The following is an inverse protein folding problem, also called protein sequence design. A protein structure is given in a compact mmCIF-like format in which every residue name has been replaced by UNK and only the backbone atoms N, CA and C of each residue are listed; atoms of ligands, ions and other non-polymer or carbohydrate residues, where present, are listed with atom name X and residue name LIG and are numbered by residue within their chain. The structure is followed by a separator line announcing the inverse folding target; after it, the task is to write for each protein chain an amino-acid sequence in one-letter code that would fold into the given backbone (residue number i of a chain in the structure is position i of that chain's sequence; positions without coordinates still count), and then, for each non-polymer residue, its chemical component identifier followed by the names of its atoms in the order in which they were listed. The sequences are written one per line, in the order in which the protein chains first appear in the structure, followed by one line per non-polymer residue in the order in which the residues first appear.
data_IF_945203324079
#
_entry.id   IF_945203324079
#
_cell.length_a   1.000
_cell.length_b   1.000
_cell.length_c   1.000
_cell.angle_alpha   90.00
_cell.angle_beta   90.00
_cell.angle_gamma   90.00
#
_symmetry.space_group_name_H-M   'P 1'
#
loop_
_entity.id
_entity.type
_entity.pdbx_description
1 polymer ?
#
# COMPACT_ATOMS: atom_id res chain seq x y z
N UNK A 1 -95.18 4.10 -57.70
CA UNK A 1 -93.91 5.29 -57.17
C UNK A 1 -93.72 5.03 -56.19
N UNK A 2 -92.54 4.80 -56.12
CA UNK A 2 -91.85 4.66 -54.71
C UNK A 2 -90.50 5.03 -54.48
N UNK A 3 -89.81 5.91 -53.66
CA UNK A 3 -87.95 6.18 -54.33
C UNK A 3 -87.26 5.59 -52.79
N UNK A 4 -86.91 5.11 -53.39
CA UNK A 4 -85.59 4.15 -52.45
C UNK A 4 -84.65 5.50 -52.00
N UNK A 5 -84.37 5.60 -50.86
CA UNK A 5 -83.43 6.46 -50.51
C UNK A 5 -81.92 5.40 -49.88
N UNK A 6 -81.23 5.18 -50.41
CA UNK A 6 -79.81 4.25 -50.09
C UNK A 6 -79.39 5.39 -48.99
N UNK A 7 -78.98 5.05 -47.79
CA UNK A 7 -78.13 5.66 -46.29
C UNK A 7 -76.79 4.63 -46.87
N UNK A 8 -75.89 5.57 -47.29
CA UNK A 8 -74.42 5.85 -47.03
C UNK A 8 -74.07 5.72 -45.74
N UNK A 9 -73.53 4.44 -45.29
CA UNK A 9 -72.70 4.14 -43.75
C UNK A 9 -71.38 4.75 -44.25
N UNK A 10 -70.86 5.83 -43.76
CA UNK A 10 -69.44 6.61 -43.59
C UNK A 10 -68.70 5.38 -42.56
N UNK A 11 -67.83 4.76 -43.17
CA UNK A 11 -66.73 4.11 -42.03
C UNK A 11 -65.62 4.83 -42.05
N UNK A 12 -65.80 5.25 -40.78
CA UNK A 12 -64.44 6.46 -40.37
C UNK A 12 -63.06 5.13 -40.09
N UNK A 13 -61.86 5.48 -40.28
CA UNK A 13 -60.85 4.53 -39.90
C UNK A 13 -60.49 5.40 -38.58
N UNK A 14 -60.48 4.40 -37.82
CA UNK A 14 -60.07 4.26 -36.44
C UNK A 14 -58.40 3.85 -36.32
N UNK A 15 -57.81 5.50 -36.36
CA UNK A 15 -56.01 5.66 -36.33
C UNK A 15 -55.66 4.91 -35.24
N UNK A 16 -55.53 3.88 -34.56
CA UNK A 16 -54.80 3.35 -33.83
C UNK A 16 -53.67 4.31 -33.42
N UNK A 17 -53.61 4.99 -32.40
CA UNK A 17 -52.26 5.81 -32.08
C UNK A 17 -51.68 5.02 -31.26
N UNK A 18 -50.38 5.00 -31.32
CA UNK A 18 -49.57 4.06 -30.59
C UNK A 18 -48.72 4.69 -30.50
N UNK A 19 -48.98 4.95 -29.07
CA UNK A 19 -47.97 5.73 -27.86
C UNK A 19 -46.73 4.87 -27.36
N UNK A 20 -45.98 5.58 -28.70
CA UNK A 20 -44.72 5.48 -28.79
C UNK A 20 -43.95 5.43 -26.57
N UNK A 21 -44.63 5.02 -25.57
CA UNK A 21 -43.64 4.99 -24.64
C UNK A 21 -42.47 5.43 -24.72
N UNK A 22 -41.91 6.71 -24.13
CA UNK A 22 -40.01 6.62 -24.01
C UNK A 22 -39.55 5.62 -23.20
N UNK A 23 -39.44 4.52 -24.11
CA UNK A 23 -38.35 3.92 -23.20
C UNK A 23 -36.91 4.70 -22.94
N UNK A 24 -37.66 5.12 -21.56
CA UNK A 24 -36.54 5.67 -20.14
C UNK A 24 -35.34 4.43 -20.37
N UNK A 25 -34.62 4.29 -21.14
CA UNK A 25 -33.16 3.82 -21.04
C UNK A 25 -32.68 4.63 -19.29
N UNK A 26 -32.96 3.73 -18.29
CA UNK A 26 -32.23 4.36 -17.48
C UNK A 26 -30.48 3.43 -17.57
N UNK A 27 -30.14 4.79 -17.94
CA UNK A 27 -28.76 5.06 -18.15
C UNK A 27 -28.18 4.78 -16.56
N UNK A 28 -28.28 3.44 -16.64
CA UNK A 28 -27.11 3.25 -15.11
C UNK A 28 -26.27 3.93 -15.10
N UNK A 29 -26.07 4.94 -14.51
CA UNK A 29 -25.25 5.85 -13.61
C UNK A 29 -24.06 4.76 -13.80
N UNK A 30 -22.85 5.21 -14.70
CA UNK A 30 -21.83 4.17 -15.25
C UNK A 30 -21.21 5.09 -14.09
N UNK A 31 -20.51 3.39 -12.99
CA UNK A 31 -19.57 3.59 -11.86
C UNK A 31 -18.08 3.85 -12.30
N UNK A 32 -17.40 4.78 -12.15
CA UNK A 32 -17.68 5.90 -11.29
C UNK A 32 -18.74 7.14 -11.39
N UNK A 33 -19.57 7.79 -10.80
CA UNK A 33 -20.03 9.23 -11.58
C UNK A 33 -20.32 10.14 -10.50
N UNK A 34 -19.49 10.22 -9.46
CA UNK A 34 -18.60 10.91 -8.26
C UNK A 34 -17.43 11.29 -7.97
N UNK A 35 -16.96 11.86 -7.26
CA UNK A 35 -15.35 11.43 -6.87
C UNK A 35 -15.15 10.58 -6.00
N UNK A 36 -14.16 10.10 -6.01
CA UNK A 36 -13.69 8.81 -5.58
C UNK A 36 -12.60 9.61 -4.04
N UNK A 37 -12.66 8.72 -3.25
CA UNK A 37 -11.89 8.94 -2.06
C UNK A 37 -10.74 8.10 -1.59
N UNK A 38 -9.55 8.57 -1.99
CA UNK A 38 -8.69 7.51 -1.24
C UNK A 38 -7.98 7.78 0.38
N UNK A 39 -8.64 7.30 1.27
CA UNK A 39 -7.96 7.58 2.38
C UNK A 39 -6.68 7.29 2.57
N UNK A 40 -5.57 7.77 3.26
CA UNK A 40 -4.31 7.53 3.99
C UNK A 40 -3.90 7.64 5.38
N UNK A 41 -3.44 6.32 5.82
CA UNK A 41 -3.65 6.70 7.29
C UNK A 41 -1.99 7.56 7.47
N UNK A 42 -1.41 8.10 7.10
CA UNK A 42 -0.15 8.64 6.58
C UNK A 42 0.07 9.83 6.29
N UNK A 43 0.98 10.97 6.76
CA UNK A 43 1.45 11.91 6.70
C UNK A 43 1.07 12.49 5.29
N UNK A 44 0.86 13.65 4.47
CA UNK A 44 1.35 13.46 3.02
C UNK A 44 2.75 13.47 3.03
N UNK A 45 3.68 12.77 1.72
CA UNK A 45 4.88 12.66 1.61
C UNK A 45 5.63 11.22 2.02
N UNK A 46 4.45 10.72 2.98
CA UNK A 46 5.04 8.98 3.38
C UNK A 46 4.70 8.22 2.06
N UNK A 47 5.60 7.36 2.04
CA UNK A 47 5.57 5.76 1.58
C UNK A 47 3.87 5.63 0.55
N UNK A 48 2.93 5.53 1.31
CA UNK A 48 1.64 4.99 0.95
C UNK A 48 0.75 6.47 0.25
N UNK A 49 1.08 7.77 0.74
CA UNK A 49 0.61 8.73 0.35
C UNK A 49 1.42 8.82 -1.38
N UNK A 50 2.34 8.98 -1.15
CA UNK A 50 3.18 8.99 -2.58
C UNK A 50 2.59 8.00 -3.41
N UNK A 51 2.79 6.95 -3.54
CA UNK A 51 1.69 5.71 -4.21
C UNK A 51 0.00 5.97 -4.31
N UNK A 52 -0.35 6.64 -3.80
CA UNK A 52 -1.77 6.48 -3.15
C UNK A 52 -1.90 8.04 -4.54
N UNK A 53 -0.90 9.24 -4.44
CA UNK A 53 -1.34 10.46 -5.39
C UNK A 53 -0.87 9.77 -7.05
N UNK A 54 0.59 9.17 -7.07
CA UNK A 54 0.93 8.49 -8.46
C UNK A 54 -0.97 7.80 -9.00
N UNK A 55 -1.23 7.01 -8.13
CA UNK A 55 -2.57 6.23 -9.08
C UNK A 55 -3.56 7.05 -9.04
N UNK A 56 -3.79 7.52 -8.06
CA UNK A 56 -5.31 8.92 -7.89
C UNK A 56 -5.27 9.31 -9.37
N UNK A 57 -3.84 10.28 -9.89
CA UNK A 57 -4.09 11.15 -10.42
C UNK A 57 -4.57 10.28 -12.23
N UNK A 58 -3.92 9.21 -12.26
CA UNK A 58 -3.95 8.49 -13.71
C UNK A 58 -5.69 7.86 -13.46
N UNK A 59 -6.00 6.91 -12.12
CA UNK A 59 -7.32 6.39 -12.17
C UNK A 59 -8.43 7.64 -12.31
N UNK A 60 -7.78 9.04 -12.04
CA UNK A 60 -8.67 9.87 -12.35
C UNK A 60 -8.98 10.25 -13.64
N UNK A 61 -8.03 10.02 -14.71
CA UNK A 61 -7.87 10.36 -16.35
C UNK A 61 -9.01 9.46 -16.50
N UNK A 62 -8.78 8.19 -16.63
CA UNK A 62 -9.14 6.35 -16.62
C UNK A 62 -10.64 6.38 -16.48
N UNK A 63 -10.92 7.00 -15.15
CA UNK A 63 -12.36 6.68 -14.62
C UNK A 63 -13.35 8.49 -15.21
N UNK A 64 -12.74 9.02 -15.74
CA UNK A 64 -13.87 10.82 -15.95
C UNK A 64 -13.96 10.94 -14.19
N UNK A 65 -13.31 10.91 -13.36
CA UNK A 65 -13.83 11.14 -12.02
C UNK A 65 -13.03 11.66 -10.84
N UNK A 66 -12.69 12.60 -10.25
CA UNK A 66 -11.41 12.73 -9.48
C UNK A 66 -11.27 11.67 -8.62
N UNK A 67 -10.13 11.49 -8.41
CA UNK A 67 -9.93 10.60 -7.10
C UNK A 67 -9.34 11.72 -6.12
N UNK A 68 -9.82 11.72 -4.48
CA UNK A 68 -9.32 12.50 -3.92
C UNK A 68 -8.59 12.00 -3.22
N UNK A 69 -7.34 12.73 -2.51
CA UNK A 69 -6.87 12.06 -1.20
C UNK A 69 -6.73 12.48 0.00
N UNK A 70 -7.44 11.60 0.98
CA UNK A 70 -7.89 12.23 2.90
C UNK A 70 -6.63 11.38 3.35
N UNK A 71 -5.48 12.67 3.65
CA UNK A 71 -4.72 11.99 5.06
C UNK A 71 -5.16 11.80 5.95
N UNK A 72 -5.72 10.27 6.52
CA UNK A 72 -6.08 10.56 7.97
C UNK A 72 -5.12 9.59 9.05
N UNK A 73 -3.70 10.53 9.57
CA UNK A 73 -2.72 9.91 10.51
C UNK A 73 -3.40 9.59 11.70
N UNK A 74 -2.94 8.87 12.31
CA UNK A 74 -2.85 8.47 14.13
C UNK A 74 -3.27 7.16 14.23
N UNK A 75 -2.79 6.77 15.44
CA UNK A 75 -2.92 5.45 15.71
C UNK A 75 -2.21 4.38 15.31
N UNK A 76 -0.97 4.15 13.84
CA UNK A 76 -0.65 3.55 13.21
C UNK A 76 -1.64 3.40 12.22
N UNK A 77 -2.60 4.14 12.03
CA UNK A 77 -3.67 4.22 10.69
C UNK A 77 -4.76 3.87 11.48
N UNK A 78 -4.76 3.23 12.67
CA UNK A 78 -6.36 2.66 13.90
C UNK A 78 -7.81 4.08 12.59
N UNK A 79 -6.99 5.15 12.72
CA UNK A 79 -8.30 6.03 12.42
C UNK A 79 -8.57 6.34 10.89
N UNK A 80 -7.46 6.00 10.16
CA UNK A 80 -7.98 5.90 8.70
C UNK A 80 -8.82 4.54 8.51
N UNK A 81 -8.40 3.34 9.02
CA UNK A 81 -9.14 2.10 9.16
C UNK A 81 -10.57 2.49 9.75
N UNK A 82 -11.01 2.94 11.21
CA UNK A 82 -12.10 2.55 11.13
C UNK A 82 -12.95 4.30 10.10
N UNK A 83 -12.41 4.82 9.66
CA UNK A 83 -12.94 5.67 8.52
C UNK A 83 -13.84 4.68 7.63
N UNK A 84 -12.54 3.92 7.09
CA UNK A 84 -13.37 3.20 5.77
C UNK A 84 -14.28 1.88 6.00
N UNK A 85 -13.69 1.24 7.59
CA UNK A 85 -14.97 0.09 8.55
C UNK A 85 -16.44 0.86 8.34
N UNK A 86 -16.52 2.75 8.96
CA UNK A 86 -17.88 3.51 8.55
C UNK A 86 -18.01 3.80 7.69
N UNK A 87 -17.67 3.96 6.64
CA UNK A 87 -17.93 4.87 4.87
C UNK A 87 -19.07 3.97 4.29
N UNK A 88 -19.72 4.59 3.62
CA UNK A 88 -20.77 3.92 2.89
C UNK A 88 -19.69 3.09 1.95
N UNK A 89 -20.68 1.90 1.60
CA UNK A 89 -20.09 0.99 1.04
C UNK A 89 -20.79 0.63 -0.64
N UNK A 90 -20.99 1.69 -1.00
CA UNK A 90 -20.98 1.89 -2.48
C UNK A 90 -19.74 2.70 -3.40
N UNK A 91 -18.39 2.01 -2.76
CA UNK A 91 -17.48 1.65 -3.93
C UNK A 91 -16.52 3.44 -4.37
N UNK A 92 -17.00 4.51 -3.55
CA UNK A 92 -16.70 5.66 -3.63
C UNK A 92 -15.52 5.85 -1.82
N UNK A 93 -15.28 5.29 -1.71
CA UNK A 93 -14.10 5.43 -0.52
C UNK A 93 -13.46 4.47 -0.63
N UNK A 94 -12.44 4.01 -0.52
CA UNK A 94 -10.87 2.64 -0.56
C UNK A 94 -9.69 3.40 0.39
N UNK A 95 -9.27 2.41 1.26
CA UNK A 95 -8.00 3.05 2.11
C UNK A 95 -6.63 2.64 1.48
N UNK A 96 -5.81 3.22 0.85
CA UNK A 96 -4.61 2.88 0.72
C UNK A 96 -3.88 3.11 1.75
N UNK A 97 -3.19 1.54 2.12
CA UNK A 97 -2.24 1.39 3.37
C UNK A 97 -0.99 0.34 3.10
N UNK A 98 -0.13 0.22 4.11
CA UNK A 98 1.07 -0.82 4.16
C UNK A 98 0.37 -1.80 5.06
N UNK A 99 1.00 -2.94 5.47
CA UNK A 99 0.93 -3.95 6.09
C UNK A 99 0.74 -3.91 7.34
N UNK A 100 0.51 -2.67 8.06
CA UNK A 100 0.80 -2.11 9.00
C UNK A 100 -1.05 -2.80 10.22
N UNK A 101 -1.32 -2.40 9.28
CA UNK A 101 -2.82 -2.22 9.39
C UNK A 101 -3.59 -3.83 9.53
N UNK A 102 -3.48 -4.78 8.86
CA UNK A 102 -3.44 -5.99 8.94
C UNK A 102 -3.01 -6.94 9.43
N UNK A 103 -1.13 -6.94 9.71
CA UNK A 103 -0.46 -7.65 10.42
C UNK A 103 0.11 -7.59 11.43
N UNK A 104 0.69 -6.26 11.58
CA UNK A 104 1.06 -5.46 12.86
C UNK A 104 0.07 -4.99 14.05
N UNK A 105 -0.86 -4.39 13.69
CA UNK A 105 -2.00 -3.67 15.08
C UNK A 105 -2.78 -5.15 15.81
N UNK A 106 -2.88 -5.76 14.28
CA UNK A 106 -3.66 -7.07 15.50
C UNK A 106 -2.74 -8.12 16.29
N UNK A 107 -1.72 -7.72 16.19
CA UNK A 107 -0.95 -8.35 16.99
C UNK A 107 -0.72 -7.13 18.66
N UNK A 108 -0.37 -6.27 17.95
CA UNK A 108 0.25 -5.31 19.06
C UNK A 108 -1.11 -4.41 20.21
N UNK A 109 -1.99 -3.85 19.10
CA UNK A 109 -2.94 -3.52 19.94
C UNK A 109 -4.29 -4.26 20.67
N UNK A 110 -4.70 -4.32 21.49
CA UNK A 110 -5.88 -5.24 21.95
C UNK A 110 -7.10 -4.41 21.73
N UNK A 111 -7.83 -3.33 20.98
CA UNK A 111 -8.74 -2.88 21.18
C UNK A 111 -8.91 -1.59 19.49
N UNK A 112 -8.65 -2.40 18.82
CA UNK A 112 -8.10 -1.83 17.24
C UNK A 112 -9.86 -0.70 16.78
N UNK A 113 -10.86 -1.62 17.37
CA UNK A 113 -12.13 -1.15 16.72
C UNK A 113 -12.61 -1.39 15.10
N UNK A 114 -11.54 -2.22 14.58
CA UNK A 114 -11.73 -2.55 13.16
C UNK A 114 -11.41 -4.13 13.58
N UNK A 115 -11.60 -5.07 12.52
CA UNK A 115 -10.83 -6.68 12.46
C UNK A 115 -11.03 -6.19 10.65
N UNK A 116 -9.79 -6.73 10.44
CA UNK A 116 -9.50 -6.60 9.17
C UNK A 116 -9.76 -7.66 7.87
N UNK A 117 -9.91 -9.02 8.78
CA UNK A 117 -10.87 -10.22 7.96
C UNK A 117 -12.51 -9.86 7.91
N UNK A 118 -12.36 -9.25 8.78
CA UNK A 118 -14.20 -8.75 8.49
C UNK A 118 -14.82 -7.64 7.74
N UNK A 119 -13.89 -6.41 7.82
CA UNK A 119 -14.18 -5.40 7.77
C UNK A 119 -13.77 -4.76 6.17
N UNK A 120 -12.87 -5.48 5.57
CA UNK A 120 -12.17 -5.26 4.49
C UNK A 120 -12.06 -6.07 3.47
N UNK A 121 -11.84 -5.51 1.69
CA UNK A 121 -12.32 -6.48 1.05
C UNK A 121 -10.41 -5.86 0.46
N UNK A 122 -9.80 -6.90 0.27
CA UNK A 122 -8.32 -6.54 -0.84
C UNK A 122 -9.04 -6.08 -2.22
N UNK A 123 -8.37 -4.90 -3.17
CA UNK A 123 -8.39 -4.40 -4.71
C UNK A 123 -7.67 -4.51 -5.00
N UNK A 124 -6.03 -4.73 -4.87
CA UNK A 124 -5.04 -4.13 -5.22
C UNK A 124 -4.08 -4.31 -4.97
N UNK A 125 -2.92 -4.96 -5.17
CA UNK A 125 -1.57 -4.81 -4.36
C UNK A 125 -1.12 -3.42 -5.33
N UNK A 126 -0.74 -2.67 -4.79
CA UNK A 126 -0.54 -0.84 -5.85
C UNK A 126 1.23 -1.09 -6.15
N UNK A 127 1.68 -1.73 -4.91
CA UNK A 127 3.51 -1.57 -5.17
C UNK A 127 4.22 -2.13 -3.81
N UNK A 128 5.35 -2.32 -4.20
CA UNK A 128 5.97 -2.82 -3.32
C UNK A 128 7.27 -2.18 -3.03
N UNK A 129 7.68 -1.42 -1.69
CA UNK A 129 9.02 -0.27 -1.64
C UNK A 129 10.20 -1.55 -0.51
N UNK A 130 10.91 -1.70 -1.36
CA UNK A 130 12.12 -2.32 -0.49
C UNK A 130 12.93 -1.01 0.51
N UNK A 131 13.49 -1.85 1.17
CA UNK A 131 14.07 -0.85 2.74
C UNK A 131 15.28 -1.26 2.31
N UNK A 132 16.42 -0.57 2.76
CA UNK A 132 18.08 -0.52 2.30
C UNK A 132 18.18 -0.74 4.00
N UNK A 133 19.21 -1.72 3.87
CA UNK A 133 19.77 -1.59 5.44
C UNK A 133 21.01 -0.51 5.08
N UNK A 134 21.15 0.66 5.85
CA UNK A 134 21.60 1.53 6.08
C UNK A 134 22.48 1.28 7.17
N UNK A 135 23.82 1.95 6.93
CA UNK A 135 24.80 1.99 8.07
C UNK A 135 25.65 3.21 7.60
N UNK A 136 26.30 3.78 8.73
CA UNK A 136 27.01 5.31 8.96
C UNK A 136 28.16 4.90 7.93
N UNK A 137 29.25 6.04 7.78
CA UNK A 137 30.04 5.71 7.18
C UNK A 137 31.60 5.26 8.21
N UNK A 138 31.44 5.49 9.10
CA UNK A 138 31.82 5.23 10.28
C UNK A 138 31.99 3.42 11.00
N UNK A 139 30.50 3.00 10.69
CA UNK A 139 30.61 1.48 10.65
C UNK A 139 31.91 0.65 9.42
N UNK A 140 33.02 0.25 10.36
CA UNK A 140 33.74 -0.61 9.46
C UNK A 140 33.03 -1.95 8.59
N UNK A 141 32.52 -1.77 8.04
CA UNK A 141 31.74 -2.68 7.07
C UNK A 141 31.16 -2.13 5.90
N UNK A 142 31.64 -2.28 4.88
CA UNK A 142 31.19 -2.12 2.88
C UNK A 142 30.39 -3.19 2.86
N UNK A 143 30.09 -4.46 3.25
CA UNK A 143 29.24 -5.51 2.82
C UNK A 143 28.65 -6.08 3.68
N UNK A 144 27.02 -6.58 3.60
CA UNK A 144 25.88 -6.91 4.11
C UNK A 144 27.08 -8.25 5.12
N UNK A 145 28.08 -9.23 4.62
CA UNK A 145 28.69 -10.27 5.13
C UNK A 145 29.60 -9.50 6.37
N UNK A 146 30.49 -8.25 6.02
CA UNK A 146 31.11 -8.30 7.12
C UNK A 146 30.38 -7.09 7.86
N UNK A 147 29.36 -6.71 7.61
CA UNK A 147 28.40 -6.21 8.86
C UNK A 147 27.93 -7.11 9.78
N UNK A 148 27.48 -8.29 9.46
CA UNK A 148 27.44 -9.20 10.05
C UNK A 148 28.00 -9.96 11.03
N UNK A 149 29.29 -9.72 10.68
CA UNK A 149 30.83 -10.27 11.14
C UNK A 149 31.03 -9.53 12.42
N UNK A 150 31.32 -8.39 12.01
CA UNK A 150 30.76 -6.95 12.97
C UNK A 150 30.10 -7.42 14.34
N UNK A 151 28.58 -7.15 13.87
CA UNK A 151 28.08 -6.97 15.00
C UNK A 151 28.33 -8.24 15.79
N UNK A 152 28.12 -9.65 14.98
CA UNK A 152 28.60 -10.90 15.72
C UNK A 152 29.85 -11.05 16.72
N UNK A 153 31.24 -10.14 16.62
CA UNK A 153 32.08 -10.09 17.12
C UNK A 153 31.60 -8.86 18.40
N UNK A 154 31.00 -8.25 18.33
CA UNK A 154 30.53 -6.52 19.41
C UNK A 154 29.09 -6.45 20.13
N UNK A 155 28.53 -7.87 20.29
CA UNK A 155 27.29 -8.19 20.53
C UNK A 155 26.83 -6.50 21.82
N UNK A 156 25.79 -6.02 20.84
CA UNK A 156 24.79 -5.11 22.02
C UNK A 156 25.31 -3.39 21.80
N UNK A 157 26.68 -3.37 21.03
CA UNK A 157 27.87 -2.52 20.81
C UNK A 157 27.08 -0.59 19.60
N UNK A 158 26.05 -2.25 18.81
CA UNK A 158 25.90 -1.14 17.65
C UNK A 158 24.15 -1.19 17.68
N UNK A 159 24.10 0.35 17.50
CA UNK A 159 22.53 0.78 18.13
C UNK A 159 21.49 0.77 16.69
N UNK A 160 20.24 0.19 16.31
CA UNK A 160 19.94 0.56 15.46
C UNK A 160 18.52 1.89 15.57
N UNK A 161 18.02 2.26 14.28
CA UNK A 161 17.16 3.12 14.33
C UNK A 161 15.93 2.53 13.70
N UNK A 162 14.63 2.93 14.00
CA UNK A 162 13.80 2.90 13.67
C UNK A 162 12.60 3.71 13.56
N UNK A 163 11.47 3.77 12.93
CA UNK A 163 10.74 4.62 12.25
C UNK A 163 9.47 4.80 13.75
N UNK A 164 9.87 3.53 14.68
CA UNK A 164 8.85 3.20 15.83
C UNK A 164 8.65 2.08 16.37
N UNK A 165 8.34 1.89 17.58
CA UNK A 165 8.25 -0.04 17.96
C UNK A 165 6.79 -0.07 17.31
N UNK A 166 7.49 -1.51 16.83
CA UNK A 166 6.29 -1.92 15.75
C UNK A 166 6.27 -1.56 14.24
N UNK A 167 7.30 -0.53 13.78
CA UNK A 167 7.44 -0.49 12.45
C UNK A 167 7.61 -1.57 11.67
N UNK A 168 7.59 -0.85 10.53
CA UNK A 168 8.53 -2.23 9.27
C UNK A 168 9.31 -2.37 9.65
N UNK A 169 10.45 -1.11 9.33
CA UNK A 169 11.45 -0.68 9.95
C UNK A 169 11.99 -1.77 11.40
N UNK A 170 11.61 -1.41 12.01
CA UNK A 170 11.31 -2.69 13.55
C UNK A 170 11.44 -3.89 13.56
N UNK A 171 10.36 -4.43 12.82
CA UNK A 171 10.53 -5.34 12.09
C UNK A 171 11.11 -6.31 11.55
N UNK A 172 11.39 -5.47 10.66
CA UNK A 172 12.53 -5.76 9.51
C UNK A 172 13.78 -6.11 10.25
N UNK A 173 14.41 -5.53 10.63
CA UNK A 173 15.80 -5.66 11.67
C UNK A 173 15.50 -6.80 12.85
N UNK A 174 14.17 -6.67 13.59
CA UNK A 174 13.89 -7.86 14.51
C UNK A 174 14.26 -9.30 13.88
N UNK A 175 13.50 -9.41 12.32
CA UNK A 175 13.73 -10.27 12.05
C UNK A 175 15.10 -10.82 11.59
N UNK A 176 15.76 -9.71 10.57
CA UNK A 176 17.17 -9.93 10.39
C UNK A 176 18.24 -10.60 11.99
N UNK A 177 17.99 -9.61 13.05
CA UNK A 177 18.50 -10.17 14.41
C UNK A 177 18.24 -11.16 14.60
N UNK A 178 17.27 -12.09 14.79
CA UNK A 178 16.25 -13.26 14.84
C UNK A 178 16.96 -14.31 14.04
N UNK A 179 17.18 -13.82 12.72
CA UNK A 179 17.70 -15.15 11.54
C UNK A 179 19.12 -15.59 11.73
N UNK A 180 19.85 -14.56 12.04
CA UNK A 180 21.13 -14.40 12.21
C UNK A 180 22.32 -14.39 13.73
N UNK A 181 21.32 -14.28 14.56
CA UNK A 181 21.67 -14.24 16.28
C UNK A 181 22.68 -13.09 16.17
N UNK A 182 22.27 -12.06 15.59
CA UNK A 182 22.96 -10.69 15.87
C UNK A 182 22.19 -10.28 17.35
N UNK A 183 22.97 -9.74 18.31
CA UNK A 183 22.72 -8.69 19.23
C UNK A 183 22.72 -6.90 19.08
N UNK A 184 21.76 -6.51 18.78
CA UNK A 184 21.46 -4.82 18.42
C UNK A 184 20.66 -4.00 19.15
N UNK A 185 20.94 -2.94 19.78
CA UNK A 185 20.05 -2.20 20.79
C UNK A 185 19.32 -1.37 20.02
N UNK A 186 18.08 -1.13 19.95
CA UNK A 186 16.58 -0.58 19.40
C UNK A 186 16.54 1.09 19.94
N UNK A 187 16.87 1.67 19.03
CA UNK A 187 16.82 3.30 19.18
C UNK A 187 15.04 3.77 18.35
N UNK A 188 14.07 3.59 18.87
CA UNK A 188 12.50 3.99 18.33
C UNK A 188 12.35 5.55 17.84
N UNK A 189 12.22 6.16 16.88
CA UNK A 189 12.09 7.54 16.10
C UNK A 189 10.40 7.82 16.28
N UNK A 190 9.80 8.65 15.64
CA UNK A 190 8.96 8.94 15.24
C UNK A 190 8.62 9.04 13.74
N UNK A 191 9.41 8.50 13.11
CA UNK A 191 9.29 8.41 12.17
C UNK A 191 11.06 8.28 11.19
N UNK A 192 10.94 8.34 9.76
CA UNK A 192 12.15 8.12 9.00
C UNK A 192 12.12 9.62 9.14
N UNK A 193 11.69 10.53 9.07
CA UNK A 193 12.16 12.08 9.39
C UNK A 193 13.34 12.53 10.60
N UNK A 194 13.01 11.14 11.37
CA UNK A 194 13.91 11.70 12.84
C UNK A 194 14.81 10.13 12.64
N UNK A 195 14.68 9.10 12.23
CA UNK A 195 15.79 8.38 12.09
C UNK A 195 17.16 8.30 11.28
N UNK A 196 16.73 9.01 10.35
CA UNK A 196 17.39 8.75 9.02
C UNK A 196 18.43 10.29 9.33
N UNK A 197 18.45 11.61 9.58
CA UNK A 197 18.88 12.76 10.57
C UNK A 197 19.81 11.76 11.39
N UNK A 198 19.40 10.60 12.26
CA UNK A 198 20.13 10.75 13.70
C UNK A 198 21.31 9.48 13.10
N UNK A 199 20.86 8.55 12.04
CA UNK A 199 22.02 7.86 11.36
C UNK A 199 22.91 8.70 10.70
N UNK A 200 22.48 9.98 9.88
CA UNK A 200 23.69 10.66 9.16
C UNK A 200 24.60 11.34 10.88
N UNK A 201 24.43 11.83 11.59
CA UNK A 201 24.67 12.68 13.09
C UNK A 201 24.97 10.89 13.69
N UNK A 202 25.48 10.32 13.21
CA UNK A 202 26.14 9.15 14.07
C UNK A 202 25.06 8.72 15.61
N UNK A 203 24.19 9.36 15.44
CA UNK A 203 23.15 8.63 16.99
C UNK A 203 22.93 7.39 16.86
N UNK A 204 22.71 7.20 15.71
CA UNK A 204 22.81 5.23 15.65
C UNK A 204 23.62 4.44 14.46
N UNK A 205 24.00 3.66 14.31
CA UNK A 205 25.09 3.03 13.69
C UNK A 205 24.22 2.39 12.38
N UNK A 206 22.98 1.81 12.25
CA UNK A 206 22.29 1.52 11.20
C UNK A 206 21.05 1.74 11.42
N UNK A 207 20.17 1.60 10.32
CA UNK A 207 18.71 1.72 10.03
C UNK A 207 18.27 1.11 8.60
N UNK A 208 17.30 0.51 8.63
CA UNK A 208 16.17 0.30 7.71
C UNK A 208 15.71 1.35 6.94
N UNK A 209 15.67 1.95 5.71
CA UNK A 209 14.52 2.87 5.38
C UNK A 209 14.45 2.74 3.48
N UNK A 210 13.79 3.68 3.07
CA UNK A 210 13.47 3.41 1.61
C UNK A 210 14.44 4.15 0.84
N UNK A 211 14.71 4.14 -0.22
CA UNK A 211 15.84 4.53 -1.21
C UNK A 211 15.71 6.40 -1.19
N UNK A 212 14.74 6.74 -1.52
CA UNK A 212 14.05 8.21 -1.55
C UNK A 212 14.90 8.96 -0.54
N UNK A 213 14.27 8.09 1.10
CA UNK A 213 15.10 9.20 1.84
C UNK A 213 16.19 8.84 2.02
N UNK A 214 17.05 8.31 1.34
CA UNK A 214 18.48 7.53 1.58
C UNK A 214 19.70 8.05 0.32
N UNK A 215 18.81 8.58 -0.99
CA UNK A 215 19.91 8.37 -2.18
C UNK A 215 20.68 9.64 -1.85
N UNK A 216 20.27 10.87 -1.48
CA UNK A 216 20.50 12.28 -1.61
C UNK A 216 21.71 11.62 -0.35
N UNK A 217 21.87 11.34 0.49
CA UNK A 217 22.83 10.94 1.28
C UNK A 217 24.01 10.15 1.24
N UNK A 218 23.40 9.31 0.10
CA UNK A 218 24.13 7.91 -0.09
C UNK A 218 24.86 8.60 -1.35
N UNK A 219 24.79 9.11 -2.16
CA UNK A 219 25.36 10.22 -3.14
C UNK A 219 25.92 11.17 -2.68
N UNK A 220 25.98 11.53 -1.30
CA UNK A 220 27.30 12.28 -0.82
C UNK A 220 28.20 11.50 0.17
N UNK A 221 27.65 10.62 0.12
CA UNK A 221 29.02 9.40 0.61
C UNK A 221 28.38 9.81 2.16
N UNK A 222 27.76 9.82 3.01
CA UNK A 222 27.46 10.11 4.08
C UNK A 222 26.56 8.81 4.71
N UNK A 223 25.84 8.42 4.04
CA UNK A 223 25.69 7.04 3.97
C UNK A 223 25.82 5.55 3.41
N UNK A 224 26.24 4.58 3.71
CA UNK A 224 26.14 3.25 3.17
C UNK A 224 25.06 2.39 3.19
N UNK A 225 24.54 2.10 2.19
CA UNK A 225 24.21 0.54 1.44
C UNK A 225 24.61 -0.74 1.32
N UNK A 226 24.10 -1.78 2.42
CA UNK A 226 24.77 -2.87 2.31
C UNK A 226 23.72 -3.99 1.99
N UNK A 227 22.74 -4.10 1.87
CA UNK A 227 21.64 -5.10 1.52
C UNK A 227 20.34 -4.10 1.21
N UNK A 228 19.19 -4.54 0.36
CA UNK A 228 18.06 -4.45 0.80
C UNK A 228 16.49 -6.14 1.57
N UNK A 229 16.08 -5.46 1.99
CA UNK A 229 14.91 -6.52 2.79
C UNK A 229 13.90 -7.40 1.85
N UNK A 230 14.15 -6.88 0.22
CA UNK A 230 13.17 -7.97 -0.56
C UNK A 230 13.59 -9.21 -0.47
N UNK A 231 12.38 -9.75 -1.19
CA UNK A 231 12.99 -11.40 -1.82
C UNK A 231 13.98 -11.23 -3.19
N UNK A 232 13.70 -10.47 -3.82
CA UNK A 232 14.58 -10.15 -5.34
C UNK A 232 15.43 -8.78 -5.43
N UNK A 233 16.39 -8.18 -5.90
CA UNK A 233 17.05 -7.10 -5.91
C UNK A 233 16.41 -6.75 -7.05
N UNK A 234 16.17 -5.00 -6.57
CA UNK A 234 15.23 -4.10 -7.30
C UNK A 234 15.89 -3.78 -8.39
N UNK A 235 15.17 -3.06 -9.71
CA UNK A 235 16.00 -2.39 -10.96
C UNK A 235 16.55 -1.21 -10.51
N UNK A 236 16.06 -0.35 -9.19
CA UNK A 236 16.96 0.61 -9.38
C UNK A 236 18.31 0.64 -8.55
N UNK A 237 18.22 -0.36 -7.57
CA UNK A 237 19.42 -0.58 -7.31
C UNK A 237 20.16 -1.73 -7.40
N UNK A 238 20.33 -2.13 -8.98
CA UNK A 238 21.00 -3.51 -9.14
C UNK A 238 21.88 -4.22 -8.42
N UNK A 239 22.74 -3.57 -8.18
CA UNK A 239 24.47 -3.85 -7.55
C UNK A 239 23.98 -3.76 -5.85
N UNK A 240 23.02 -3.33 -5.51
CA UNK A 240 22.68 -4.10 -3.65
C UNK A 240 22.23 -4.92 -4.23
N UNK A 241 22.88 -6.07 -2.56
CA UNK A 241 21.97 -7.60 -2.75
C UNK A 241 21.08 -7.14 -1.83
N UNK A 242 20.40 -8.57 -1.56
CA UNK A 242 19.63 -8.56 -1.00
C UNK A 242 19.84 -9.43 0.41
N UNK A 243 18.79 -9.58 1.77
CA UNK A 243 18.62 -9.96 2.68
C UNK A 243 18.83 -11.54 2.29
N UNK A 244 17.72 -11.69 1.28
CA UNK A 244 17.61 -13.39 0.79
C UNK A 244 18.52 -14.19 0.18
N UNK A 245 20.13 -13.60 -0.05
CA UNK A 245 20.72 -14.25 -0.71
C UNK A 245 21.81 -14.86 0.39
N UNK A 246 21.04 -14.49 1.76
CA UNK A 246 21.81 -15.00 2.41
C UNK A 246 20.97 -16.05 3.67
N UNK A 247 19.53 -15.66 3.56
CA UNK A 247 18.94 -15.81 4.35
C UNK A 247 17.66 -16.17 3.23
N UNK A 248 17.21 -17.56 2.85
CA UNK A 248 16.16 -17.79 2.05
C UNK A 248 15.32 -17.69 2.68
N UNK A 249 14.24 -17.01 1.92
CA UNK A 249 13.19 -16.95 1.75
C UNK A 249 12.66 -15.65 2.88
N UNK A 250 13.99 -14.80 3.01
CA UNK A 250 13.90 -13.55 3.65
C UNK A 250 12.79 -12.26 3.17
N UNK A 251 11.63 -11.69 3.07
CA UNK A 251 11.06 -10.75 2.20
C UNK A 251 10.17 -9.87 3.65
N UNK A 252 11.00 -9.42 3.55
CA UNK A 252 10.07 -7.71 4.51
C UNK A 252 9.66 -6.48 3.93
N UNK A 253 9.59 -6.41 2.69
CA UNK A 253 9.46 -5.20 1.39
C UNK A 253 8.20 -5.03 1.75
N UNK A 254 8.12 -3.49 2.29
CA UNK A 254 6.31 -2.95 2.75
C UNK A 254 5.55 -3.19 0.86
N UNK A 255 4.44 -3.97 1.30
CA UNK A 255 3.61 -4.08 0.39
C UNK A 255 2.06 -2.56 0.85
N UNK A 256 2.26 -1.79 -0.56
CA UNK A 256 0.96 -0.86 -0.36
C UNK A 256 0.19 -1.08 -1.04
N UNK A 257 -1.17 -1.26 -0.63
CA UNK A 257 -2.15 -2.24 -1.68
C UNK A 257 -3.32 -1.25 -0.99
N UNK A 258 -4.59 -1.42 -2.00
CA UNK A 258 -5.96 -0.37 -1.57
C UNK A 258 -7.10 -1.63 -1.02
N UNK A 259 -7.55 -1.27 0.05
CA UNK A 259 -8.72 -1.99 0.40
C UNK A 259 -9.87 -0.88 -0.12
N UNK A 260 -10.96 -2.57 -0.12
CA UNK A 260 -12.17 -1.43 0.43
C UNK A 260 -13.07 -2.09 1.59
N UNK A 261 -13.73 -1.54 1.64
CA UNK A 261 -15.18 -1.82 3.36
C UNK A 261 -15.80 -3.02 2.79
N UNK A 262 -15.82 -4.27 3.58
CA UNK A 262 -16.70 -5.31 3.15
C UNK A 262 -18.10 -4.81 2.97
N UNK A 263 -18.85 -5.54 1.58
CA UNK A 263 -19.58 -5.18 1.32
C UNK A 263 -20.16 -4.08 0.26
N UNK A 264 -18.54 -3.68 -0.61
CA UNK A 264 -18.21 -2.91 -1.55
C UNK A 264 -18.72 -3.84 -2.85
N UNK A 265 -19.58 -3.49 -3.81
CA UNK A 265 -20.43 -3.85 -4.77
C UNK A 265 -19.00 -4.31 -5.62
N UNK A 266 -18.23 -5.43 -6.15
CA UNK A 266 -17.65 -6.39 -6.73
C UNK A 266 -17.78 -5.55 -8.01
N UNK A 267 -18.56 -5.11 -8.54
CA UNK A 267 -18.23 -4.27 -9.65
C UNK A 267 -17.40 -3.37 -9.63
N UNK A 268 -17.37 -2.35 -8.46
CA UNK A 268 -16.71 -1.58 -8.18
C UNK A 268 -15.46 -1.50 -7.79
N UNK A 269 -15.23 -2.70 -6.96
CA UNK A 269 -13.41 -3.22 -6.69
C UNK A 269 -12.87 -3.85 -8.22
N UNK A 270 -14.00 -4.85 -9.13
CA UNK A 270 -12.80 -5.40 -10.02
C UNK A 270 -12.81 -3.94 -11.14
N UNK A 271 -13.63 -3.49 -11.05
CA UNK A 271 -13.79 -1.51 -12.02
C UNK A 271 -11.82 -1.18 -11.07
N UNK A 272 -11.92 -1.05 -10.56
CA UNK A 272 -10.84 -0.04 -9.46
C UNK A 272 -9.27 -1.13 -9.59
N UNK A 273 -9.67 -2.41 -9.71
CA UNK A 273 -8.44 -3.07 -9.48
C UNK A 273 -8.30 -3.32 -11.16
N UNK A 274 -8.82 -3.68 -12.23
CA UNK A 274 -8.31 -3.62 -13.49
C UNK A 274 -7.84 -2.41 -14.30
N UNK A 275 -8.26 -0.79 -13.52
CA UNK A 275 -7.34 0.19 -14.20
C UNK A 275 -6.46 0.57 -13.44
N UNK A 276 -6.13 0.02 -12.13
CA UNK A 276 -5.19 0.07 -11.04
C UNK A 276 -3.66 -0.80 -12.09
N UNK A 277 -4.00 -1.97 -12.34
CA UNK A 277 -3.65 -2.92 -13.12
C UNK A 277 -2.85 -2.86 -14.40
N UNK A 278 -3.57 -1.89 -14.87
CA UNK A 278 -3.50 -1.23 -16.21
C UNK A 278 -2.47 0.55 -16.06
N UNK A 279 -2.40 0.50 -15.31
CA UNK A 279 -1.99 2.13 -14.23
C UNK A 279 -0.65 1.91 -14.43
N UNK A 280 -0.07 0.62 -13.40
CA UNK A 280 0.94 0.18 -12.82
C UNK A 280 2.10 -0.71 -14.17
N UNK A 281 1.49 -0.35 -15.41
CA UNK A 281 2.46 -0.53 -16.41
C UNK A 281 2.72 0.41 -17.45
N UNK A 282 2.50 1.53 -16.89
CA UNK A 282 2.24 2.59 -17.99
C UNK A 282 3.73 3.41 -17.71
N UNK A 283 4.20 3.71 -18.73
CA UNK A 283 6.02 3.61 -18.36
C UNK A 283 6.13 5.08 -17.46
N UNK A 284 5.13 6.02 -17.40
CA UNK A 284 5.54 7.02 -16.93
C UNK A 284 5.18 6.83 -15.37
N UNK A 285 4.11 6.19 -15.14
CA UNK A 285 3.90 5.95 -12.97
C UNK A 285 5.33 4.73 -13.25
N UNK A 286 5.62 3.73 -13.52
CA UNK A 286 6.92 2.90 -13.75
C UNK A 286 8.18 3.89 -13.75
N UNK A 287 7.99 4.94 -14.54
CA UNK A 287 9.58 5.71 -13.97
C UNK A 287 8.73 7.10 -12.49
N UNK A 288 7.73 7.31 -12.32
CA UNK A 288 7.56 7.97 -11.21
C UNK A 288 8.21 7.36 -9.86
N UNK A 289 7.23 6.31 -9.52
CA UNK A 289 7.09 5.10 -8.58
C UNK A 289 8.76 4.72 -8.28
N UNK A 290 9.49 4.15 -9.54
CA UNK A 290 10.83 4.08 -9.77
C UNK A 290 11.77 4.87 -8.98
N UNK A 291 11.44 6.31 -9.54
CA UNK A 291 12.47 7.45 -8.76
C UNK A 291 12.45 7.67 -7.43
N UNK A 292 10.82 7.28 -6.56
CA UNK A 292 10.59 7.10 -5.45
C UNK A 292 11.34 6.02 -4.68
N UNK A 293 11.86 4.67 -5.16
CA UNK A 293 12.27 3.90 -4.97
C UNK A 293 11.34 2.57 -4.57
N UNK A 294 9.87 2.46 -5.56
CA UNK A 294 8.81 1.83 -4.77
C UNK A 294 8.27 1.29 -6.74
N UNK A 295 8.60 0.33 -6.33
CA UNK A 295 8.25 -1.05 -7.86
C UNK A 295 6.52 -1.08 -7.79
N UNK A 296 5.76 -0.61 -8.85
CA UNK A 296 4.87 -1.09 -9.40
C UNK A 296 4.13 -2.21 -9.59
N UNK A 297 3.16 -2.64 -9.31
CA UNK A 297 2.83 -4.09 -9.32
C UNK A 297 1.36 -3.65 -9.77
N UNK A 298 0.16 -3.57 -9.63
CA UNK A 298 -1.28 -3.15 -9.89
C UNK A 298 -1.80 -4.99 -10.02
N UNK A 299 -1.76 -5.75 -8.64
CA UNK A 299 -2.17 -7.26 -8.67
C UNK A 299 -4.04 -7.26 -8.88
N UNK A 300 -4.35 -8.12 -8.85
CA UNK A 300 -5.99 -9.02 -9.19
C UNK A 300 -6.38 -8.89 -7.23
N UNK A 301 -7.60 -8.39 -7.31
CA UNK A 301 -7.81 -9.09 -5.61
C UNK A 301 -7.46 -10.21 -4.99
N UNK A 302 -7.48 -10.71 -5.82
CA UNK A 302 -7.21 -12.01 -4.85
C UNK A 302 -5.34 -12.26 -4.81
N UNK A 303 -4.79 -11.83 -5.71
CA UNK A 303 -3.28 -11.71 -5.48
C UNK A 303 -2.76 -11.00 -4.35
N UNK A 304 -3.35 -10.28 -4.32
CA UNK A 304 -3.48 -8.81 -3.10
C UNK A 304 -3.97 -9.64 -1.70
N UNK A 305 -4.89 -10.32 -1.71
CA UNK A 305 -5.68 -11.35 -0.75
C UNK A 305 -4.66 -12.21 0.08
N UNK A 306 -3.96 -13.45 -1.03
CA UNK A 306 -2.77 -13.70 -0.80
C UNK A 306 -1.63 -12.82 -0.14
N UNK A 307 -1.52 -11.95 -0.68
CA UNK A 307 0.30 -11.52 -0.10
C UNK A 307 -0.15 -10.42 1.11
N UNK A 308 -1.59 -10.23 1.55
CA UNK A 308 -1.92 -10.15 2.97
C UNK A 308 -1.38 -10.85 3.72
N UNK A 309 -1.99 -12.42 3.21
CA UNK A 309 -2.00 -13.52 4.25
C UNK A 309 -0.65 -13.95 3.93
N UNK A 310 0.43 -14.20 3.33
CA UNK A 310 1.68 -14.83 3.25
C UNK A 310 2.66 -13.38 4.14
N UNK A 311 2.49 -12.25 4.34
CA UNK A 311 3.01 -10.64 5.17
C UNK A 311 2.46 -11.20 6.20
N UNK A 312 1.21 -11.54 6.77
CA UNK A 312 0.75 -11.81 8.34
C UNK A 312 1.66 -12.98 9.01
N UNK A 313 1.76 -13.90 8.36
CA UNK A 313 1.96 -15.06 8.28
C UNK A 313 4.10 -14.64 9.10
N UNK A 314 4.45 -14.21 8.37
CA UNK A 314 6.26 -13.92 8.53
C UNK A 314 6.36 -12.48 9.51
N UNK A 315 5.28 -11.63 9.50
CA UNK A 315 5.39 -10.70 10.78
C UNK A 315 5.26 -11.23 11.93
N UNK A 316 3.82 -12.03 12.15
CA UNK A 316 3.06 -12.32 13.45
C UNK A 316 4.53 -13.33 14.09
N UNK A 317 5.26 -14.27 12.93
CA UNK A 317 6.40 -15.34 13.29
C UNK A 317 7.47 -14.00 14.04
N UNK A 318 7.95 -12.91 13.62
CA UNK A 318 8.76 -11.98 14.35
C UNK A 318 8.45 -11.64 15.29
N UNK A 319 6.86 -10.99 15.35
CA UNK A 319 6.62 -10.42 16.76
C UNK A 319 6.41 -10.98 17.72
N UNK A 320 6.29 -11.99 17.84
CA UNK A 320 5.97 -13.57 18.59
C UNK A 320 7.56 -13.77 18.96
N UNK A 321 8.35 -14.08 18.27
CA UNK A 321 9.73 -14.27 18.34
C UNK A 321 10.73 -13.11 19.55
N UNK A 322 10.46 -11.74 18.73
CA UNK A 322 10.71 -10.91 19.24
C UNK A 322 10.03 -10.36 21.06
N UNK A 323 9.28 -10.61 20.88
CA UNK A 323 8.63 -10.37 22.28
C UNK A 323 8.36 -8.88 22.06
N UNK A 324 8.12 -7.91 20.80
CA UNK A 324 7.30 -7.35 21.03
C UNK A 324 5.69 -6.53 21.37
N UNK A 325 6.15 -6.10 22.19
CA UNK A 325 4.74 -5.29 22.58
C UNK A 325 4.38 -3.84 22.44
N UNK A 326 2.95 -3.32 21.81
CA UNK A 326 2.66 -2.27 22.06
C UNK A 326 2.60 -1.61 23.34
N UNK A 327 2.96 -0.17 23.25
CA UNK A 327 3.22 0.44 25.06
C UNK A 327 1.84 0.75 25.04
#
# INVERSE_FOLDING_TARGET
MKRNRIALLAVAPLVAGALGLPLLAQAQNAYPNKPIKFVVPYSAGGLPDTVARVFALRLGEKLGQPVIIDNRPGANGVVAAQALASSPKDGYTFLVTDGSMFSINPALYKNLGYDYKRDFMPVSLAARAPLYLAVHPKVPANTLQEFIALAKSKPGTLNYGSSGIGSTHHLTMEAMKSALGLNLTHVPFKGTGQSVPALIGGQVEVLFSALPSLAGFVKAGQVKLLASNAAQRSSQAPNIPVIAEIIPGFDFAPLVGVLAATGTPASAIERISHEMARIAKMPEVIQTLNNAGVDPIGSTPAEYGKAIADENERLLKVIAGAGIKAE
#
